data_IF_142842870224
#
_entry.id   IF_142842870224
#
_cell.length_a   1.000
_cell.length_b   1.000
_cell.length_c   1.000
_cell.angle_alpha   90.00
_cell.angle_beta   90.00
_cell.angle_gamma   90.00
#
_symmetry.space_group_name_H-M   'P 1'
#
loop_
_entity.id
_entity.type
_entity.pdbx_description
1 polymer ?
#
# COMPACT_ATOMS: atom_id res chain seq x y z
N UNK A 1 -15.89 6.38 16.06
CA UNK A 1 -14.95 7.23 15.03
C UNK A 1 -14.57 5.53 14.35
N UNK A 2 -14.49 5.46 13.81
CA UNK A 2 -13.49 4.22 12.86
C UNK A 2 -12.15 4.65 12.16
N UNK A 3 -11.07 4.20 12.39
CA UNK A 3 -9.69 4.37 11.89
C UNK A 3 -10.25 4.24 9.76
N UNK A 4 -9.76 4.96 9.44
CA UNK A 4 -9.46 4.84 7.93
C UNK A 4 -7.90 4.01 7.88
N UNK A 5 -7.27 2.89 7.16
CA UNK A 5 -6.19 3.14 6.71
C UNK A 5 -6.21 2.54 5.79
N UNK A 6 -5.25 2.75 4.63
CA UNK A 6 -5.27 2.78 3.29
C UNK A 6 -3.39 2.09 3.43
N UNK A 7 -3.47 1.04 2.51
CA UNK A 7 -2.26 -0.05 2.43
C UNK A 7 -2.04 -0.16 1.29
N UNK A 8 -0.76 0.39 1.02
CA UNK A 8 -0.24 0.41 0.02
C UNK A 8 0.51 -0.55 -0.60
N UNK A 9 0.08 -1.94 -1.88
CA UNK A 9 0.90 -3.24 -1.29
C UNK A 9 -0.15 -3.68 -0.95
N UNK A 10 -0.53 -5.21 -1.43
CA UNK A 10 -1.05 -5.87 -1.33
C UNK A 10 -0.15 -7.51 -1.20
N UNK A 11 0.95 -7.54 -1.41
CA UNK A 11 2.01 -8.60 -1.56
C UNK A 11 2.37 -9.30 -0.48
N UNK A 12 3.65 -9.77 0.02
CA UNK A 12 4.25 -10.39 1.40
C UNK A 12 3.97 -9.80 2.26
N UNK A 13 4.18 -8.29 2.43
CA UNK A 13 4.39 -7.61 3.54
C UNK A 13 3.39 -6.62 3.91
N UNK A 14 2.05 -6.86 2.63
CA UNK A 14 1.20 -6.16 2.68
C UNK A 14 0.29 -6.82 3.49
N UNK A 15 0.03 -8.49 3.06
CA UNK A 15 -0.79 -9.39 3.39
C UNK A 15 -0.55 -9.49 5.40
N UNK A 16 0.83 -9.54 5.62
CA UNK A 16 0.86 -9.53 6.95
C UNK A 16 0.30 -8.69 8.27
N UNK A 17 0.51 -6.99 7.13
CA UNK A 17 -0.10 -5.56 7.77
C UNK A 17 -1.62 -5.94 7.70
N UNK A 18 -2.01 -6.28 6.65
CA UNK A 18 -3.55 -6.28 6.84
C UNK A 18 -4.30 -7.42 7.38
N UNK A 19 -3.61 -8.60 7.73
CA UNK A 19 -3.83 -9.81 8.86
C UNK A 19 -3.82 -9.17 10.33
N UNK A 20 -2.40 -8.07 10.85
CA UNK A 20 -2.78 -8.07 12.01
C UNK A 20 -3.74 -6.60 12.00
N UNK A 21 -4.19 -5.90 11.05
CA UNK A 21 -5.03 -4.93 11.27
C UNK A 21 -6.26 -5.22 11.43
N UNK A 22 -6.70 -6.73 10.74
CA UNK A 22 -8.25 -6.99 10.75
C UNK A 22 -8.45 -7.44 12.67
N UNK A 23 -7.26 -7.70 12.97
CA UNK A 23 -7.45 -7.60 14.81
C UNK A 23 -8.37 -6.90 15.43
N UNK A 24 -8.76 -5.73 15.07
CA UNK A 24 -9.51 -4.38 15.68
C UNK A 24 -10.35 -4.38 14.72
N UNK A 25 -11.89 -4.20 14.65
CA UNK A 25 -13.01 -4.31 13.88
C UNK A 25 -12.94 -2.78 14.03
N UNK A 26 -12.44 -1.79 14.47
CA UNK A 26 -12.70 -0.09 14.72
C UNK A 26 -11.83 0.12 13.66
N UNK A 27 -10.96 -0.46 12.49
CA UNK A 27 -10.07 -0.16 11.20
C UNK A 27 -10.51 -0.51 10.71
N UNK A 28 -11.00 0.69 9.64
CA UNK A 28 -11.71 0.11 7.97
C UNK A 28 -10.15 0.03 7.71
N UNK A 29 -9.81 -1.06 6.58
CA UNK A 29 -8.68 -1.41 6.16
C UNK A 29 -9.19 -0.70 4.68
N UNK A 30 -8.73 0.03 3.57
CA UNK A 30 -8.24 0.03 2.49
C UNK A 30 -7.38 -0.25 1.87
N UNK A 31 -7.37 -0.59 0.35
CA UNK A 31 -6.30 -1.40 -0.06
C UNK A 31 -6.08 -1.22 -1.41
N UNK A 32 -4.55 -0.69 -2.01
CA UNK A 32 -4.18 -0.64 -3.26
C UNK A 32 -3.09 -1.74 -3.75
N UNK A 33 -3.12 -2.03 -5.03
CA UNK A 33 -2.53 -2.97 -5.55
C UNK A 33 -2.60 -3.21 -7.17
N UNK A 34 -1.54 -3.12 -7.86
CA UNK A 34 -1.82 -3.08 -9.15
C UNK A 34 -2.40 -4.46 -9.90
N UNK A 35 -1.51 -5.54 -9.17
CA UNK A 35 -1.98 -6.90 -9.39
C UNK A 35 -3.42 -7.29 -8.88
N UNK A 36 -3.89 -8.47 -10.26
CA UNK A 36 -5.37 -8.68 -10.16
C UNK A 36 -5.34 -9.77 -8.87
N UNK A 37 -3.93 -10.72 -8.23
CA UNK A 37 -3.83 -11.74 -7.55
C UNK A 37 -2.77 -11.46 -6.37
N UNK A 38 -2.47 -10.15 -5.52
CA UNK A 38 -1.55 -10.43 -4.80
C UNK A 38 -1.77 -10.92 -3.98
N UNK A 39 -0.32 -11.52 -2.63
CA UNK A 39 -0.79 -12.82 -1.92
C UNK A 39 -1.57 -12.21 -1.12
N UNK A 40 -2.05 -11.15 -0.71
CA UNK A 40 -3.11 -11.52 0.25
C UNK A 40 -4.36 -11.58 -0.36
N UNK A 41 -4.91 -11.68 -1.38
CA UNK A 41 -5.91 -12.58 -2.01
C UNK A 41 -5.46 -13.99 -2.15
N UNK A 42 -4.20 -13.97 -2.61
CA UNK A 42 -3.89 -15.83 -2.81
C UNK A 42 -4.16 -16.46 -1.69
N UNK A 43 -3.37 -15.70 -0.25
CA UNK A 43 -3.78 -16.49 0.89
C UNK A 43 -5.28 -16.39 1.97
N UNK A 44 -6.10 -15.90 0.89
CA UNK A 44 -7.42 -15.70 1.41
C UNK A 44 -7.53 -14.25 2.48
N UNK A 45 -6.85 -13.71 2.52
CA UNK A 45 -6.68 -12.10 3.64
C UNK A 45 -8.06 -11.38 3.13
N UNK A 46 -7.79 -11.41 1.90
CA UNK A 46 -8.98 -10.18 1.14
C UNK A 46 -9.87 -10.95 0.36
N UNK A 47 -10.51 -10.71 -0.27
CA UNK A 47 -11.26 -11.20 -1.25
C UNK A 47 -11.03 -10.04 -3.39
N UNK A 48 -10.50 -9.19 -2.73
CA UNK A 48 -10.20 -8.11 -3.62
C UNK A 48 -9.68 -7.23 -3.32
N UNK A 49 -8.63 -6.42 -3.98
CA UNK A 49 -7.74 -5.26 -3.60
C UNK A 49 -9.37 -4.19 -4.01
N UNK A 50 -9.45 -3.28 -3.06
CA UNK A 50 -10.17 -2.39 -3.24
C UNK A 50 -10.31 -1.16 -4.15
N UNK A 51 -8.62 -0.71 -5.05
CA UNK A 51 -8.17 0.17 -5.74
C UNK A 51 -7.24 -1.01 -6.54
N UNK A 52 -6.92 -1.07 -7.71
CA UNK A 52 -6.06 -1.33 -8.98
C UNK A 52 -5.55 -0.60 -9.37
N UNK A 53 -4.70 0.28 -9.74
CA UNK A 53 -4.14 1.24 -10.03
C UNK A 53 -2.57 1.41 -9.83
N UNK A 54 -1.83 1.67 -10.74
CA UNK A 54 -0.61 1.83 -11.06
C UNK A 54 0.19 2.66 -9.43
N UNK A 55 1.20 2.17 -8.92
CA UNK A 55 1.84 2.42 -7.83
C UNK A 55 2.61 4.06 -8.01
N UNK A 56 2.52 4.82 -8.46
CA UNK A 56 3.22 6.01 -9.24
C UNK A 56 2.36 7.54 -8.38
N UNK A 57 3.38 8.14 -7.92
CA UNK A 57 3.00 9.27 -7.33
C UNK A 57 1.55 10.36 -7.37
N UNK A 58 1.62 10.36 -8.53
CA UNK A 58 0.49 11.15 -9.00
C UNK A 58 -1.33 10.53 -8.71
N UNK A 59 -0.82 8.90 -9.04
CA UNK A 59 -2.01 8.46 -9.13
C UNK A 59 -2.36 8.12 -7.44
N UNK A 60 -1.62 7.87 -6.58
CA UNK A 60 -1.29 7.92 -5.31
C UNK A 60 -2.06 8.85 -4.74
N UNK A 61 -1.65 9.86 -5.31
CA UNK A 61 -1.94 11.35 -4.49
C UNK A 61 -3.47 11.62 -4.88
N UNK A 62 -3.84 11.11 -5.86
CA UNK A 62 -5.29 11.17 -6.15
C UNK A 62 -5.70 10.13 -5.25
N UNK A 63 -5.74 9.56 -5.15
CA UNK A 63 -6.29 8.35 -4.67
C UNK A 63 -6.63 8.39 -3.08
N UNK A 64 -5.39 9.21 -2.37
CA UNK A 64 -5.17 9.84 -1.06
C UNK A 64 -6.29 10.62 -0.96
N UNK A 65 -6.67 11.78 -1.61
CA UNK A 65 -7.33 12.98 -1.90
C UNK A 65 -9.16 12.49 -1.93
N UNK A 66 -9.48 10.92 -2.58
CA UNK A 66 -10.29 10.60 -2.62
C UNK A 66 -10.48 10.02 -1.64
N UNK A 67 -10.03 9.19 -1.19
CA UNK A 67 -10.34 8.08 0.15
C UNK A 67 -9.95 8.61 2.03
N UNK A 68 -9.55 10.01 1.49
CA UNK A 68 -8.82 10.36 2.65
C UNK A 68 -8.99 9.56 3.69
N UNK A 69 -7.69 8.97 3.55
CA UNK A 69 -7.41 8.12 4.78
C UNK A 69 -6.97 8.75 6.14
N UNK A 70 -6.83 8.30 7.22
CA UNK A 70 -6.44 8.64 8.67
C UNK A 70 -4.98 8.11 8.81
N UNK A 71 -4.34 7.18 7.94
CA UNK A 71 -3.00 6.62 8.00
C UNK A 71 -2.74 5.90 6.78
N UNK A 72 -1.55 5.89 6.32
CA UNK A 72 -1.22 5.49 4.77
C UNK A 72 0.08 4.68 5.23
N UNK A 73 -0.46 2.92 4.70
CA UNK A 73 1.50 1.71 4.87
C UNK A 73 1.88 1.37 4.15
N UNK A 74 2.77 2.18 3.43
CA UNK A 74 3.72 1.80 2.18
C UNK A 74 3.98 0.82 2.20
N UNK A 75 3.70 -0.35 1.94
CA UNK A 75 4.17 -1.96 1.74
C UNK A 75 4.85 -2.61 0.88
N UNK A 76 5.04 -1.73 0.02
CA UNK A 76 5.76 -2.80 -1.16
C UNK A 76 7.03 -2.52 -1.12
N UNK A 77 7.29 -3.59 -1.43
CA UNK A 77 8.93 -4.10 -1.48
C UNK A 77 9.91 -3.91 -2.99
N UNK A 78 10.85 -4.54 -3.08
CA UNK A 78 11.72 -3.85 -4.09
C UNK A 78 11.24 -4.99 -4.80
N UNK A 79 11.21 -6.61 -4.36
CA UNK A 79 10.55 -7.80 -5.07
C UNK A 79 9.23 -8.11 -5.35
N UNK A 80 8.18 -6.82 -4.80
CA UNK A 80 6.77 -6.84 -5.33
C UNK A 80 6.52 -5.87 -6.43
N UNK A 81 7.90 -5.06 -6.88
CA UNK A 81 8.27 -4.30 -7.91
C UNK A 81 8.87 -4.64 -8.85
N UNK A 82 10.05 -6.10 -8.97
CA UNK A 82 10.68 -6.11 -9.95
C UNK A 82 9.42 -7.31 -10.84
N UNK A 83 9.09 -7.96 -10.24
CA UNK A 83 8.04 -8.56 -11.01
C UNK A 83 7.26 -7.74 -12.54
N UNK A 84 7.51 -6.41 -12.08
CA UNK A 84 6.70 -5.50 -13.36
C UNK A 84 7.32 -5.28 -14.50
N UNK A 85 8.72 -5.59 -14.17
CA UNK A 85 9.61 -5.73 -15.42
C UNK A 85 10.55 -4.47 -15.85
N UNK A 86 10.62 -3.33 -14.60
CA UNK A 86 10.92 -2.12 -15.55
C UNK A 86 12.62 -1.90 -14.51
N UNK A 87 13.55 -1.51 -15.36
CA UNK A 87 14.79 -1.39 -14.32
C UNK A 87 14.56 -0.23 -13.97
N UNK A 88 15.44 0.00 -12.68
CA UNK A 88 15.62 1.25 -12.07
C UNK A 88 14.07 1.88 -10.88
N UNK A 89 13.76 0.70 -10.47
CA UNK A 89 12.47 1.00 -9.61
C UNK A 89 13.13 1.26 -7.84
N UNK A 90 14.13 1.26 -7.55
CA UNK A 90 14.89 1.04 -6.20
C UNK A 90 14.35 2.67 -5.83
N UNK A 91 14.84 3.91 -6.87
CA UNK A 91 14.91 4.93 -6.92
C UNK A 91 13.32 5.51 -6.83
N UNK A 92 11.88 4.48 -7.93
CA UNK A 92 11.07 5.10 -7.33
C UNK A 92 10.12 5.01 -6.35
N UNK A 93 10.78 3.95 -5.78
CA UNK A 93 10.29 3.35 -3.98
C UNK A 93 10.63 4.51 -3.55
N UNK A 94 11.75 4.65 -3.32
CA UNK A 94 12.45 5.94 -2.28
C UNK A 94 11.85 6.99 -2.83
N UNK A 95 11.64 7.55 -4.18
CA UNK A 95 11.39 8.68 -4.63
C UNK A 95 9.81 8.93 -4.53
N UNK A 96 8.82 7.26 -4.07
CA UNK A 96 7.85 7.94 -3.98
C UNK A 96 7.05 7.51 -2.77
N UNK A 97 8.23 7.30 -1.59
CA UNK A 97 7.93 7.72 -0.25
C UNK A 97 8.71 8.75 0.43
N UNK A 98 9.52 9.29 -0.53
CA UNK A 98 10.28 10.60 -0.02
C UNK A 98 9.01 11.88 -0.83
N UNK A 99 8.60 11.33 -1.94
CA UNK A 99 7.50 12.63 -2.52
C UNK A 99 6.34 12.57 -1.50
N UNK A 100 5.77 11.44 -1.50
CA UNK A 100 4.51 11.28 -0.87
C UNK A 100 4.48 11.51 0.90
N UNK A 101 5.74 11.38 1.57
CA UNK A 101 6.24 12.05 2.46
C UNK A 101 6.17 13.97 2.75
N UNK A 102 6.71 14.19 2.16
CA UNK A 102 7.19 15.84 2.00
C UNK A 102 5.91 15.97 1.60
N UNK A 103 4.66 16.23 0.89
CA UNK A 103 4.23 16.59 -0.02
C UNK A 103 2.60 15.97 0.85
N UNK A 104 2.27 15.15 1.08
CA UNK A 104 0.96 14.78 1.62
C UNK A 104 0.94 15.31 2.98
N UNK A 105 -0.54 15.73 3.49
CA UNK A 105 -1.25 16.18 4.92
C UNK A 105 -1.52 14.80 5.27
N UNK A 106 -1.03 13.58 4.96
CA UNK A 106 -1.80 12.12 5.76
C UNK A 106 -0.75 11.67 6.06
N UNK A 107 -0.51 11.08 7.37
CA UNK A 107 0.22 10.21 7.68
C UNK A 107 0.53 9.34 7.40
N UNK A 108 1.97 8.97 6.56
CA UNK A 108 2.57 7.99 5.77
C UNK A 108 3.78 6.98 6.46
N UNK A 109 3.46 6.32 6.82
CA UNK A 109 4.53 4.59 6.95
C UNK A 109 4.88 3.99 5.98
N UNK A 110 6.23 3.71 5.99
CA UNK A 110 7.03 2.90 4.97
C UNK A 110 7.34 1.71 5.91
N UNK A 111 7.10 0.52 5.82
CA UNK A 111 6.53 -0.83 6.43
C UNK A 111 7.66 -1.71 5.66
N UNK A 112 9.04 -2.04 5.59
CA UNK A 112 9.67 -3.06 5.61
C UNK A 112 10.30 -3.86 6.33
N UNK A 113 10.68 -4.73 5.59
CA UNK A 113 11.32 -5.99 6.68
C UNK A 113 13.16 -5.97 6.60
N UNK A 114 13.89 -5.61 7.55
CA UNK A 114 15.32 -5.94 7.78
C UNK A 114 15.35 -7.12 7.48
N UNK A 115 15.89 -8.00 6.69
CA UNK A 115 17.00 -9.41 6.24
C UNK A 115 17.82 -9.40 7.87
#
# INVERSE_FOLDING_TARGET
MILKVLVVGAGKIGARVIKQLRKKPKIKIITVDPRENPQAIEEGIIERVDYSIDLIPGEIMNLLQEVNPDLVLVTTSKDDISNTGAQGLELLVESLNNELEASSNYPIISVSRSE
#
